data_IF_514308621913
#
_entry.id   IF_514308621913
#
_cell.length_a   1.000
_cell.length_b   1.000
_cell.length_c   1.000
_cell.angle_alpha   90.00
_cell.angle_beta   90.00
_cell.angle_gamma   90.00
#
_symmetry.space_group_name_H-M   'P 1'
#
loop_
_entity.id
_entity.type
_entity.pdbx_description
1 polymer ?
#
# COMPACT_ATOMS: atom_id res chain seq x y z
N UNK A 1 -16.37 -3.85 19.17
CA UNK A 1 -17.97 -4.88 19.98
C UNK A 1 -18.69 -3.85 20.21
N UNK A 2 -20.47 -3.78 19.92
CA UNK A 2 -20.88 -3.47 21.11
C UNK A 2 -21.08 -4.08 22.61
N UNK A 3 -21.12 -3.41 24.02
CA UNK A 3 -21.47 -4.11 25.45
C UNK A 3 -22.26 -4.33 25.75
N UNK A 4 -23.62 -3.88 24.87
CA UNK A 4 -24.80 -4.57 24.59
C UNK A 4 -25.71 -4.29 23.63
N UNK A 5 -26.42 -4.92 23.13
CA UNK A 5 -27.33 -4.78 22.25
C UNK A 5 -28.49 -3.89 22.31
N UNK A 6 -28.79 -3.87 23.84
CA UNK A 6 -29.74 -3.20 24.59
C UNK A 6 -29.77 -2.16 25.54
N UNK A 7 -29.69 -1.07 25.88
CA UNK A 7 -29.59 -0.44 26.88
C UNK A 7 -30.79 0.56 27.35
N UNK A 8 -30.95 0.33 28.56
CA UNK A 8 -32.32 0.46 29.80
C UNK A 8 -32.10 1.96 29.85
N UNK A 9 -33.44 2.97 30.36
CA UNK A 9 -33.14 4.05 30.36
C UNK A 9 -32.61 4.50 31.63
N UNK A 10 -31.77 5.62 31.35
CA UNK A 10 -30.22 6.32 32.15
C UNK A 10 -29.13 5.31 32.33
N UNK A 11 -29.28 4.12 31.62
CA UNK A 11 -27.59 3.05 31.23
C UNK A 11 -26.92 3.80 30.27
N UNK A 12 -25.67 3.40 30.63
CA UNK A 12 -24.50 3.64 29.56
C UNK A 12 -24.34 2.31 29.05
N UNK A 13 -24.03 2.72 27.29
CA UNK A 13 -23.52 1.40 26.70
C UNK A 13 -22.11 1.77 26.27
N UNK A 14 -21.45 1.29 25.94
CA UNK A 14 -19.83 1.05 25.10
C UNK A 14 -19.79 0.54 23.97
N UNK A 15 -19.12 1.36 22.52
CA UNK A 15 -18.51 0.62 21.95
C UNK A 15 -17.25 0.72 21.57
N UNK A 16 -16.58 -0.61 21.21
CA UNK A 16 -15.24 -0.82 20.89
C UNK A 16 -15.23 -0.66 19.45
N UNK A 17 -14.55 -0.35 18.76
CA UNK A 17 -13.76 -0.12 17.10
C UNK A 17 -12.36 -0.60 17.32
N UNK A 18 -12.03 -1.03 16.14
CA UNK A 18 -11.07 -1.66 15.73
C UNK A 18 -10.83 -1.19 14.60
N UNK A 19 -9.51 -0.37 13.61
CA UNK A 19 -9.17 -0.24 12.67
C UNK A 19 -8.09 -1.15 12.24
N UNK A 20 -8.16 -1.39 11.48
CA UNK A 20 -6.67 -2.31 10.07
C UNK A 20 -6.43 -1.46 9.32
N UNK A 21 -5.54 -1.32 9.70
CA UNK A 21 -4.60 -0.16 9.24
C UNK A 21 -3.00 -1.23 8.30
N UNK A 22 -3.60 -2.17 8.10
CA UNK A 22 -2.51 -2.99 7.36
C UNK A 22 -2.73 -2.57 5.78
N UNK A 23 -1.64 -2.56 5.20
CA UNK A 23 -1.43 -1.48 3.81
C UNK A 23 -2.22 -0.56 3.84
N UNK A 24 -2.81 0.44 4.66
CA UNK A 24 -3.24 1.80 4.99
C UNK A 24 -1.54 2.70 5.60
N UNK A 25 -1.58 3.98 4.89
CA UNK A 25 -0.67 5.05 4.93
C UNK A 25 -1.28 6.52 4.89
N UNK A 26 -0.53 6.86 5.73
CA UNK A 26 -1.45 8.71 5.78
C UNK A 26 -2.25 8.62 6.92
N UNK A 27 -3.20 9.67 6.63
CA UNK A 27 -4.63 10.19 7.29
C UNK A 27 -5.49 9.33 7.26
N UNK A 28 -5.92 8.84 7.88
CA UNK A 28 -7.42 8.07 7.99
C UNK A 28 -8.63 8.98 8.54
N UNK A 29 -9.97 9.07 7.83
CA UNK A 29 -11.21 8.95 8.52
C UNK A 29 -12.27 8.20 8.47
N UNK A 30 -12.57 7.40 9.32
CA UNK A 30 -13.70 6.29 9.52
C UNK A 30 -14.88 6.66 9.85
N UNK A 31 -16.31 5.97 9.66
CA UNK A 31 -17.31 6.85 10.19
C UNK A 31 -17.81 5.74 10.81
N UNK A 32 -18.52 5.42 12.01
CA UNK A 32 -19.27 4.62 12.58
C UNK A 32 -20.94 5.32 12.94
N UNK A 33 -21.96 4.80 11.87
CA UNK A 33 -22.68 5.06 12.07
C UNK A 33 -23.74 4.02 13.05
N UNK A 34 -24.07 5.05 14.07
CA UNK A 34 -25.16 3.96 15.27
C UNK A 34 -26.49 4.29 15.16
N UNK A 35 -27.35 3.93 14.64
CA UNK A 35 -28.32 3.33 14.24
C UNK A 35 -29.34 2.72 15.95
N UNK A 36 -30.17 3.63 15.80
CA UNK A 36 -30.71 3.38 17.78
C UNK A 36 -32.22 4.17 17.73
N UNK A 37 -33.15 3.18 18.25
CA UNK A 37 -34.48 3.85 18.53
C UNK A 37 -34.74 4.79 19.64
N UNK A 38 -33.66 5.79 19.85
CA UNK A 38 -33.88 7.19 20.06
C UNK A 38 -34.79 7.93 19.13
N UNK A 39 -35.81 8.61 19.56
CA UNK A 39 -37.14 9.27 18.57
C UNK A 39 -36.35 11.01 18.43
N UNK A 40 -35.48 11.44 19.47
CA UNK A 40 -34.86 12.36 19.30
C UNK A 40 -33.41 12.05 18.63
N UNK A 41 -32.73 11.15 18.94
CA UNK A 41 -31.23 10.91 18.26
C UNK A 41 -31.41 9.65 17.50
N UNK A 42 -32.12 9.03 16.31
CA UNK A 42 -32.21 7.52 15.33
C UNK A 42 -30.63 7.71 15.04
N UNK A 43 -30.14 8.03 14.97
CA UNK A 43 -29.14 7.90 14.49
C UNK A 43 -27.88 8.98 14.44
N UNK A 44 -26.50 8.25 15.09
CA UNK A 44 -25.31 9.41 15.69
C UNK A 44 -24.56 8.92 14.66
N UNK A 45 -23.49 9.75 13.75
CA UNK A 45 -22.27 9.37 13.56
C UNK A 45 -21.08 9.44 14.59
N UNK A 46 -19.98 8.35 14.61
CA UNK A 46 -18.68 8.90 15.53
C UNK A 46 -17.86 9.24 14.04
N UNK A 47 -16.81 9.70 14.40
CA UNK A 47 -15.57 9.76 13.79
C UNK A 47 -14.51 9.23 14.35
N UNK A 48 -13.62 8.37 13.65
CA UNK A 48 -12.14 7.44 13.67
C UNK A 48 -11.13 8.90 13.60
N UNK A 49 -10.62 9.26 13.68
CA UNK A 49 -9.21 10.02 12.82
C UNK A 49 -7.72 9.84 13.39
N UNK A 50 -7.17 9.08 12.30
CA UNK A 50 -5.82 8.96 12.98
C UNK A 50 -4.37 9.31 11.79
N UNK A 51 -3.51 9.29 12.36
CA UNK A 51 -2.22 9.31 11.28
C UNK A 51 -1.75 8.07 11.03
N UNK A 52 -1.45 6.84 10.38
CA UNK A 52 -0.95 5.69 9.97
C UNK A 52 0.16 6.13 9.74
N UNK A 53 1.39 6.02 10.64
CA UNK A 53 2.63 5.90 10.00
C UNK A 53 3.28 4.68 9.76
N UNK A 54 4.15 5.03 8.43
CA UNK A 54 4.54 3.49 7.88
C UNK A 54 6.19 3.24 8.56
N UNK A 55 6.02 1.82 8.72
CA UNK A 55 7.39 1.95 9.25
C UNK A 55 8.70 1.65 8.13
N UNK A 56 8.26 1.24 7.26
CA UNK A 56 8.81 1.66 5.61
C UNK A 56 8.37 2.66 4.84
N UNK A 57 8.88 3.73 4.96
CA UNK A 57 8.08 4.99 4.17
C UNK A 57 8.86 4.78 2.56
N UNK A 58 7.90 5.02 1.20
CA UNK A 58 8.57 4.93 0.02
C UNK A 58 7.95 5.93 -0.32
N UNK A 59 8.88 6.22 -1.06
CA UNK A 59 8.48 7.37 -2.26
C UNK A 59 7.41 7.41 -3.07
N UNK A 60 7.10 6.19 -3.76
CA UNK A 60 5.97 6.11 -4.32
C UNK A 60 5.08 4.76 -4.01
N UNK A 61 3.63 4.89 -3.45
CA UNK A 61 3.01 4.00 -3.40
C UNK A 61 2.81 2.74 -4.68
N UNK A 62 2.64 3.30 -5.81
CA UNK A 62 2.75 2.36 -6.98
C UNK A 62 3.53 2.83 -7.76
N UNK A 63 4.00 2.10 -9.08
CA UNK A 63 5.12 2.25 -10.38
C UNK A 63 4.04 2.54 -11.36
N UNK A 64 4.31 3.61 -12.27
CA UNK A 64 3.02 4.01 -13.52
C UNK A 64 4.46 3.40 -14.71
N UNK A 65 4.19 2.58 -15.18
CA UNK A 65 5.10 2.53 -16.59
C UNK A 65 4.88 3.53 -18.08
N UNK A 66 3.37 3.58 -17.98
CA UNK A 66 2.53 4.48 -18.95
C UNK A 66 2.21 3.36 -19.79
N UNK A 67 2.32 4.14 -21.26
CA UNK A 67 2.44 3.00 -22.45
C UNK A 67 4.30 3.42 -22.84
N UNK A 68 4.35 2.02 -23.23
CA UNK A 68 5.80 2.02 -23.54
C UNK A 68 6.27 1.02 -24.75
N UNK A 69 6.76 1.79 -26.18
CA UNK A 69 6.73 0.89 -27.68
C UNK A 69 7.57 -0.38 -27.16
N UNK A 70 6.89 -1.51 -28.03
CA UNK A 70 7.38 -2.76 -27.76
C UNK A 70 9.03 -2.69 -28.43
N UNK A 71 10.31 -2.99 -27.04
CA UNK A 71 11.06 -3.28 -27.78
C UNK A 71 11.92 -2.10 -26.61
N UNK A 72 11.50 -1.07 -26.66
CA UNK A 72 11.94 0.23 -25.23
C UNK A 72 12.38 -0.58 -24.20
N UNK A 73 13.24 -0.34 -23.62
CA UNK A 73 13.16 -0.51 -21.86
C UNK A 73 12.62 0.71 -21.45
N UNK A 74 12.17 0.57 -19.96
CA UNK A 74 11.46 1.63 -19.23
C UNK A 74 12.07 1.46 -17.97
N UNK A 75 13.06 2.72 -17.59
CA UNK A 75 13.31 2.11 -15.58
C UNK A 75 12.54 2.87 -15.20
N UNK A 76 12.05 2.24 -13.77
CA UNK A 76 11.29 2.97 -12.41
C UNK A 76 12.02 3.48 -11.01
N UNK A 77 12.26 4.41 -10.77
CA UNK A 77 12.79 4.02 -9.22
C UNK A 77 11.76 4.15 -8.43
N UNK A 78 12.46 3.86 -7.14
CA UNK A 78 11.44 3.78 -5.99
C UNK A 78 12.33 3.78 -4.63
N UNK A 79 12.36 4.50 -4.17
CA UNK A 79 13.09 4.74 -2.75
C UNK A 79 12.25 4.32 -1.61
N UNK A 80 13.03 3.79 -0.56
CA UNK A 80 12.18 3.04 0.82
C UNK A 80 13.35 3.60 1.35
N UNK A 81 12.56 4.19 2.90
CA UNK A 81 13.41 4.49 3.47
C UNK A 81 13.43 3.64 5.07
N UNK A 82 14.59 2.77 5.31
CA UNK A 82 14.82 1.75 6.11
C UNK A 82 15.29 2.44 7.18
N UNK A 83 13.73 2.16 8.38
CA UNK A 83 13.85 2.28 10.08
C UNK A 83 15.26 1.72 10.75
N UNK A 84 15.69 2.26 11.88
CA UNK A 84 16.84 1.94 12.64
C UNK A 84 17.02 0.20 12.80
N UNK A 85 17.44 -0.25 12.69
CA UNK A 85 17.98 -1.98 13.14
C UNK A 85 16.95 -2.80 12.44
N UNK A 86 16.04 -2.42 11.04
CA UNK A 86 15.50 -2.87 10.01
C UNK A 86 16.12 -3.27 9.03
N UNK A 87 15.69 -4.22 7.96
CA UNK A 87 16.33 -4.49 7.07
C UNK A 87 16.00 -5.06 5.89
N UNK A 88 15.92 -4.77 4.60
CA UNK A 88 15.29 -5.89 3.53
C UNK A 88 15.41 -6.58 2.89
N UNK A 89 15.16 -8.00 3.16
CA UNK A 89 15.49 -9.51 2.70
C UNK A 89 15.53 -9.52 1.07
N UNK A 90 14.39 -9.39 0.58
CA UNK A 90 14.51 -9.63 -0.91
C UNK A 90 13.45 -8.35 -1.42
N UNK A 91 13.50 -8.45 -2.55
CA UNK A 91 12.11 -7.59 -3.63
C UNK A 91 12.19 -8.27 -4.79
N UNK A 92 11.15 -9.12 -5.17
CA UNK A 92 10.91 -9.79 -6.17
C UNK A 92 9.83 -9.12 -7.26
N UNK A 93 9.35 -9.14 -8.34
CA UNK A 93 8.24 -8.75 -8.85
C UNK A 93 7.64 -9.80 -9.34
N UNK A 94 6.44 -9.58 -9.15
CA UNK A 94 5.10 -10.53 -9.73
C UNK A 94 4.97 -10.35 -10.97
N UNK A 95 5.02 -9.54 -11.87
CA UNK A 95 5.06 -8.99 -13.10
C UNK A 95 6.16 -9.59 -14.08
N UNK A 96 5.54 -10.59 -14.86
CA UNK A 96 6.68 -11.36 -15.68
C UNK A 96 7.05 -10.12 -17.05
N UNK A 97 6.45 -9.36 -17.08
CA UNK A 97 7.35 -8.27 -17.94
C UNK A 97 8.05 -6.96 -16.81
N UNK A 98 8.37 -7.04 -16.01
CA UNK A 98 9.02 -5.98 -15.11
C UNK A 98 10.15 -6.68 -14.28
N UNK A 99 11.16 -6.63 -14.19
CA UNK A 99 12.56 -7.01 -13.47
C UNK A 99 12.80 -6.19 -12.68
N UNK A 100 13.79 -6.68 -11.21
CA UNK A 100 13.66 -5.79 -10.24
C UNK A 100 15.21 -5.88 -9.87
N UNK A 101 15.39 -4.69 -9.46
CA UNK A 101 17.12 -4.75 -8.46
C UNK A 101 16.73 -3.89 -7.20
N UNK A 102 17.35 -4.39 -6.23
CA UNK A 102 17.51 -3.88 -5.11
C UNK A 102 18.81 -3.28 -5.38
N UNK A 103 19.17 -1.95 -4.23
CA UNK A 103 20.70 -1.22 -4.66
C UNK A 103 20.25 -0.64 -3.07
N UNK A 104 21.01 -0.85 -2.17
CA UNK A 104 21.05 -0.31 -0.85
C UNK A 104 21.30 0.69 -0.95
N UNK A 105 21.43 1.99 -0.18
CA UNK A 105 21.87 3.08 -0.30
C UNK A 105 22.95 3.08 0.70
N UNK A 106 24.07 3.77 0.59
CA UNK A 106 25.70 4.14 1.39
C UNK A 106 25.19 3.86 2.76
N UNK A 107 24.57 4.92 3.32
CA UNK A 107 24.22 4.57 4.60
C UNK A 107 23.30 4.03 4.98
N UNK A 108 22.90 2.79 4.57
CA UNK A 108 22.16 1.43 5.38
C UNK A 108 20.48 2.23 5.58
N UNK A 109 20.16 3.60 5.31
CA UNK A 109 19.15 4.53 5.99
C UNK A 109 17.90 3.98 4.76
N UNK A 110 18.36 4.11 3.22
CA UNK A 110 17.53 3.86 2.56
C UNK A 110 18.06 2.99 1.94
N UNK A 111 16.69 2.25 0.68
CA UNK A 111 17.46 1.80 -0.19
C UNK A 111 16.77 1.86 -1.90
N UNK A 112 16.76 1.50 -2.70
CA UNK A 112 16.16 2.18 -3.86
C UNK A 112 15.76 0.57 -4.81
N UNK A 113 14.56 0.37 -4.97
CA UNK A 113 14.53 -0.63 -6.06
C UNK A 113 14.39 -0.14 -7.24
N UNK A 114 15.20 -0.30 -8.31
CA UNK A 114 15.34 -0.48 -9.78
C UNK A 114 14.13 -1.77 -10.56
N UNK A 115 12.66 -1.04 -10.55
CA UNK A 115 12.19 -1.52 -11.31
C UNK A 115 11.98 -1.34 -13.27
N UNK A 116 12.29 -2.63 -13.98
CA UNK A 116 12.62 -2.09 -15.23
C UNK A 116 11.77 -2.98 -15.68
N UNK A 117 10.75 -2.37 -17.28
CA UNK A 117 10.20 -2.82 -17.78
C UNK A 117 10.41 -3.54 -18.96
N UNK A 118 10.90 -4.77 -19.40
CA UNK A 118 11.53 -5.75 -20.61
C UNK A 118 11.56 -5.30 -21.86
N UNK A 119 12.24 -5.25 -22.42
CA UNK A 119 12.35 -5.07 -24.42
C UNK A 119 11.50 -5.93 -24.39
N UNK A 120 11.58 -7.26 -23.99
CA UNK A 120 10.98 -8.22 -24.58
C UNK A 120 9.88 -8.66 -23.91
N UNK A 121 8.92 -7.57 -23.19
CA UNK A 121 7.97 -7.78 -22.63
C UNK A 121 6.46 -7.95 -23.51
N UNK A 122 5.30 -8.97 -23.49
CA UNK A 122 4.45 -9.24 -24.90
C UNK A 122 3.82 -7.96 -24.60
N UNK A 123 3.56 -7.67 -25.73
CA UNK A 123 2.42 -6.32 -25.96
C UNK A 123 0.98 -6.39 -25.10
N UNK A 124 0.13 -5.35 -24.56
CA UNK A 124 -0.87 -5.44 -23.72
C UNK A 124 -0.51 -5.01 -22.56
N UNK A 125 -1.65 -4.96 -21.78
CA UNK A 125 -1.51 -4.55 -20.56
C UNK A 125 -1.15 -5.55 -19.50
N UNK A 126 -0.09 -4.75 -18.78
CA UNK A 126 0.74 -5.43 -17.75
C UNK A 126 0.16 -4.79 -16.26
N UNK A 127 -0.16 -6.25 -14.77
CA UNK A 127 -0.34 -5.99 -13.64
C UNK A 127 0.81 -6.55 -12.68
N UNK A 128 1.07 -6.56 -11.75
CA UNK A 128 1.51 -7.02 -10.72
C UNK A 128 1.78 -6.16 -9.04
N UNK A 129 2.43 -6.51 -8.48
CA UNK A 129 3.31 -6.62 -7.28
C UNK A 129 4.18 -6.43 -7.37
N UNK A 130 5.18 -5.62 -7.13
CA UNK A 130 6.66 -5.35 -6.04
C UNK A 130 6.56 -6.07 -4.70
N UNK A 131 6.82 -7.35 -4.39
CA UNK A 131 6.74 -8.27 -3.43
C UNK A 131 8.07 -7.89 -2.84
N UNK A 132 8.08 -7.02 -1.34
CA UNK A 132 9.11 -6.25 -0.69
C UNK A 132 9.27 -6.91 0.39
N UNK A 133 10.23 -8.37 0.99
CA UNK A 133 10.28 -8.84 2.17
C UNK A 133 11.32 -8.05 3.01
N UNK A 134 10.39 -7.87 4.49
CA UNK A 134 11.35 -7.20 5.68
C UNK A 134 11.73 -7.92 6.84
N UNK A 135 12.57 -7.72 7.65
CA UNK A 135 13.34 -8.43 8.88
C UNK A 135 11.89 -7.75 9.95
N UNK A 136 10.96 -6.83 9.11
CA UNK A 136 9.70 -6.27 10.83
C UNK A 136 8.72 -7.48 10.94
N UNK A 137 8.41 -8.10 11.90
CA UNK A 137 7.44 -8.45 12.67
C UNK A 137 6.32 -7.60 12.50
N UNK A 138 5.65 -7.02 12.25
CA UNK A 138 4.53 -6.04 12.07
C UNK A 138 4.35 -5.58 10.92
N UNK A 139 5.45 -5.52 9.63
CA UNK A 139 5.31 -4.90 8.50
C UNK A 139 6.62 -6.35 7.83
N UNK A 140 5.79 -7.68 7.49
CA UNK A 140 6.97 -8.35 6.95
C UNK A 140 7.02 -8.54 5.61
N UNK A 141 6.10 -8.01 5.02
CA UNK A 141 6.01 -7.50 3.98
C UNK A 141 5.45 -6.95 3.23
N UNK A 142 5.71 -5.89 2.13
CA UNK A 142 5.04 -5.15 1.80
C UNK A 142 5.11 -5.35 0.31
N UNK A 143 3.66 -4.85 -0.48
CA UNK A 143 3.32 -4.81 -2.02
C UNK A 143 3.15 -3.80 -2.06
N UNK A 144 3.88 -3.02 -3.61
CA UNK A 144 3.70 -1.93 -4.44
C UNK A 144 3.43 -2.86 -5.96
N UNK A 145 2.21 -1.69 -6.00
CA UNK A 145 1.83 -2.15 -6.97
C UNK A 145 2.54 -1.58 -8.31
N UNK A 146 2.57 -2.41 -9.33
CA UNK A 146 3.26 -2.33 -10.75
C UNK A 146 2.25 -2.37 -11.80
N UNK A 147 1.97 -1.18 -12.54
CA UNK A 147 1.61 -1.22 -14.35
C UNK A 147 1.61 -0.16 -15.48
N UNK A 148 1.77 -0.93 -16.51
CA UNK A 148 1.79 -0.28 -17.43
C UNK A 148 0.81 -1.11 -18.77
N UNK A 149 1.28 -0.51 -20.20
CA UNK A 149 0.73 -0.51 -21.11
C UNK A 149 2.06 -0.84 -22.13
N UNK A 150 2.63 -2.25 -22.69
CA UNK A 150 3.26 -2.37 -23.77
C UNK A 150 2.21 -1.94 -25.09
N UNK A 151 3.00 -1.18 -25.72
CA UNK A 151 2.36 -0.74 -27.32
C UNK A 151 2.94 -1.76 -28.60
N UNK A 152 2.57 -1.47 -29.84
CA UNK A 152 2.99 -2.17 -30.83
C UNK A 152 3.91 -1.17 -30.83
N UNK A 153 5.53 -1.57 -31.66
CA UNK A 153 6.26 -0.66 -31.81
C UNK A 153 6.03 0.26 -33.21
N UNK A 154 5.77 1.69 -33.04
CA UNK A 154 5.96 2.73 -34.27
C UNK A 154 6.95 2.27 -35.15
N UNK A 155 6.14 1.81 -36.15
CA UNK A 155 7.03 1.45 -37.39
C UNK A 155 7.43 3.32 -38.04
N UNK A 156 8.76 3.46 -37.62
CA UNK A 156 8.79 4.75 -38.71
C UNK A 156 9.30 4.24 -39.59
#
# INVERSE_FOLDING_TARGET
MLSAKSIKPGQSGQIEASVKTEGVAGKINKTITVVSNDPRQPQVQLTITALVEQEFPLSDQSLYFGAVPKGKEVVKELTITIPPGKKILSVESTDQNVTVKLVPGADGKDAKVVAVQRADAKEGYHFGNLVIKTTSASTPEIKVQVRGTITAAQAN
#
